data_IF_353067670535
#
_entry.id   IF_353067670535
#
_cell.length_a   1.000
_cell.length_b   1.000
_cell.length_c   1.000
_cell.angle_alpha   90.00
_cell.angle_beta   90.00
_cell.angle_gamma   90.00
#
_symmetry.space_group_name_H-M   'P 1'
#
loop_
_entity.id
_entity.type
_entity.pdbx_description
1 polymer ?
#
# COMPACT_ATOMS: atom_id res chain seq x y z
N UNK A 1 -12.46 42.49 4.69
CA UNK A 1 -12.85 41.45 4.85
C UNK A 1 -12.94 40.57 4.41
N UNK A 2 -13.33 40.51 2.90
CA UNK A 2 -14.06 39.99 1.39
C UNK A 2 -13.01 39.54 1.16
N UNK A 3 -11.75 39.77 0.88
CA UNK A 3 -10.71 38.87 0.47
C UNK A 3 -9.80 37.87 0.82
N UNK A 4 -10.50 37.83 2.13
CA UNK A 4 -9.60 36.87 2.73
C UNK A 4 -10.30 35.63 3.33
N UNK A 5 -11.96 35.30 2.76
CA UNK A 5 -12.89 34.55 3.02
C UNK A 5 -12.54 34.06 1.06
N UNK A 6 -12.43 34.65 0.03
CA UNK A 6 -12.09 33.88 -1.28
C UNK A 6 -10.96 33.37 -1.03
N UNK A 7 -9.76 33.57 -0.47
CA UNK A 7 -8.15 32.81 -0.28
C UNK A 7 -8.73 31.52 0.15
N UNK A 8 -9.60 31.56 1.75
CA UNK A 8 -10.05 30.09 2.10
C UNK A 8 -10.48 28.76 1.64
N UNK A 9 -11.80 29.79 0.52
CA UNK A 9 -12.14 29.03 -0.16
C UNK A 9 -11.32 28.31 -1.57
N UNK A 10 -10.32 29.10 -1.88
CA UNK A 10 -9.68 28.87 -2.98
C UNK A 10 -8.51 27.66 -2.39
N UNK A 11 -7.87 27.87 -0.86
CA UNK A 11 -7.21 26.58 -0.76
C UNK A 11 -8.46 25.21 0.09
N UNK A 12 -9.56 25.25 0.09
CA UNK A 12 -10.13 24.55 0.18
C UNK A 12 -10.46 23.16 -1.10
N UNK A 13 -9.96 23.74 -2.41
CA UNK A 13 -10.39 23.40 -3.37
C UNK A 13 -9.14 22.54 -4.01
N UNK A 14 -7.91 22.74 -3.13
CA UNK A 14 -6.59 22.31 -3.62
C UNK A 14 -6.52 20.70 -3.45
N UNK A 15 -7.02 20.26 -2.31
CA UNK A 15 -6.58 19.27 -1.23
C UNK A 15 -7.13 17.50 -1.93
N UNK A 16 -8.28 17.98 -3.35
CA UNK A 16 -8.61 16.56 -3.78
C UNK A 16 -7.10 16.27 -4.87
N UNK A 17 -6.53 15.22 -4.65
CA UNK A 17 -5.46 14.82 -5.08
C UNK A 17 -6.29 13.38 -5.28
N UNK A 18 -6.71 12.63 -6.47
CA UNK A 18 -7.03 11.40 -6.90
C UNK A 18 -6.24 10.31 -6.42
N UNK A 19 -6.57 9.65 -5.73
CA UNK A 19 -6.20 8.20 -4.63
C UNK A 19 -6.26 7.40 -6.47
N UNK A 20 -4.91 7.29 -7.15
CA UNK A 20 -4.53 6.19 -7.63
C UNK A 20 -3.68 5.23 -6.92
N UNK A 21 -3.76 3.96 -7.52
CA UNK A 21 -3.31 3.12 -7.38
C UNK A 21 -2.03 2.80 -8.19
N UNK A 22 -0.94 2.81 -7.94
CA UNK A 22 0.62 2.90 -8.50
C UNK A 22 1.50 1.77 -8.10
N UNK A 23 1.19 0.73 -6.70
CA UNK A 23 1.50 -0.50 -7.13
C UNK A 23 0.42 -1.60 -6.50
N UNK A 24 0.57 -3.18 -6.91
CA UNK A 24 -0.54 -3.87 -6.66
C UNK A 24 0.36 -5.32 -6.87
N UNK A 25 0.19 -6.58 -5.41
CA UNK A 25 0.92 -7.54 -5.62
C UNK A 25 0.00 -8.63 -5.17
N UNK A 26 -0.30 -9.54 -5.40
CA UNK A 26 -1.26 -10.17 -5.07
C UNK A 26 -0.36 -12.24 -4.95
N UNK A 27 -1.26 -13.26 -4.11
CA UNK A 27 -1.54 -14.44 -4.05
C UNK A 27 -2.71 -14.92 -3.65
N UNK A 28 -2.49 -16.26 -4.38
CA UNK A 28 -3.52 -17.43 -3.85
C UNK A 28 -3.27 -17.63 -2.82
N UNK A 29 -3.92 -17.95 -1.47
CA UNK A 29 -3.61 -19.15 -0.68
C UNK A 29 -4.81 -19.69 -0.31
N UNK A 30 -4.10 -21.06 0.50
CA UNK A 30 -5.38 -21.99 0.72
C UNK A 30 -6.53 -21.62 1.02
N UNK A 31 -6.82 -20.81 1.68
CA UNK A 31 -8.71 -20.10 2.43
C UNK A 31 -8.99 -19.13 1.65
N UNK A 32 -8.69 -19.05 0.47
CA UNK A 32 -8.68 -17.59 -0.59
C UNK A 32 -7.81 -16.82 -1.34
N UNK A 33 -7.61 -15.35 -0.79
CA UNK A 33 -6.72 -14.54 -1.48
C UNK A 33 -5.78 -13.63 -0.62
N UNK A 34 -4.75 -12.96 -0.88
CA UNK A 34 -4.04 -11.86 -0.45
C UNK A 34 -3.43 -11.17 -1.33
N UNK A 35 -4.38 -9.52 -0.85
CA UNK A 35 -3.54 -8.53 -2.24
C UNK A 35 -3.24 -7.72 -1.42
N UNK A 36 -2.07 -6.68 -1.76
CA UNK A 36 -1.67 -5.68 -1.56
C UNK A 36 -1.59 -4.59 -2.80
N UNK A 37 -1.96 -3.34 -2.24
CA UNK A 37 -2.91 -1.60 -2.93
C UNK A 37 -1.98 -1.07 -1.96
N UNK A 38 -1.12 0.04 -2.84
CA UNK A 38 -0.58 1.02 -3.13
C UNK A 38 -1.03 1.93 -3.66
N UNK A 39 -0.99 3.48 -2.55
CA UNK A 39 -1.66 4.58 -4.09
C UNK A 39 -0.65 5.74 -3.25
N UNK A 40 -0.80 6.54 -4.84
CA UNK A 40 0.15 7.77 -4.92
C UNK A 40 0.28 9.00 -3.85
N UNK A 41 -0.92 8.89 -3.02
CA UNK A 41 -1.28 9.70 -1.88
C UNK A 41 -0.44 8.99 -0.16
N UNK A 42 0.43 8.15 -0.52
CA UNK A 42 1.23 7.28 0.51
C UNK A 42 0.47 6.49 1.71
N UNK A 43 -0.77 6.08 0.97
CA UNK A 43 -1.61 4.93 1.39
C UNK A 43 -1.57 3.73 1.09
N UNK A 44 -2.10 2.92 1.72
CA UNK A 44 -2.04 1.65 1.32
C UNK A 44 -3.30 0.97 1.81
N UNK A 45 -3.21 -0.67 1.31
CA UNK A 45 -4.43 -1.67 1.85
C UNK A 45 -3.51 -2.90 1.68
N UNK A 46 -3.41 -3.80 3.04
CA UNK A 46 -3.22 -5.27 2.67
C UNK A 46 -4.42 -5.72 3.24
N UNK A 47 -5.25 -6.50 1.98
CA UNK A 47 -6.69 -7.18 2.34
C UNK A 47 -6.44 -9.13 2.40
N UNK A 48 -7.30 -9.43 3.19
CA UNK A 48 -7.29 -11.16 3.71
C UNK A 48 -8.50 -11.09 3.16
N UNK A 49 -8.73 -11.79 1.97
CA UNK A 49 -9.96 -12.09 1.66
C UNK A 49 -10.32 -13.87 1.90
N UNK A 50 -10.89 -13.96 2.41
CA UNK A 50 -11.31 -15.42 2.70
C UNK A 50 -12.29 -15.89 1.55
N UNK A 51 -12.14 -17.23 1.12
CA UNK A 51 -13.32 -18.18 -0.01
C UNK A 51 -15.12 -17.28 0.16
N UNK A 52 -15.34 -17.29 1.60
CA UNK A 52 -16.47 -17.15 1.50
C UNK A 52 -16.93 -15.49 1.12
N UNK A 53 -15.93 -14.79 0.76
CA UNK A 53 -16.18 -13.28 0.59
C UNK A 53 -15.81 -12.31 1.26
N UNK A 54 -16.06 -13.22 2.88
CA UNK A 54 -15.18 -11.82 3.68
C UNK A 54 -13.86 -11.82 3.90
N UNK A 55 -13.76 -10.37 4.03
CA UNK A 55 -11.87 -9.92 3.97
C UNK A 55 -11.80 -8.81 5.23
N UNK A 56 -10.83 -8.91 5.97
CA UNK A 56 -10.08 -8.32 6.40
C UNK A 56 -8.87 -7.49 6.41
N UNK A 57 -9.28 -6.34 6.20
CA UNK A 57 -8.77 -5.09 5.27
C UNK A 57 -7.88 -4.09 6.15
N UNK A 58 -6.77 -4.19 6.29
CA UNK A 58 -5.49 -3.57 7.38
C UNK A 58 -5.05 -2.47 6.39
N UNK A 59 -5.16 -1.04 7.01
CA UNK A 59 -4.77 0.34 6.03
C UNK A 59 -3.76 1.30 6.95
N UNK A 60 -3.00 1.87 6.21
CA UNK A 60 -2.52 3.06 6.63
C UNK A 60 -1.34 3.65 5.63
N UNK A 61 -0.54 4.04 6.33
CA UNK A 61 0.66 5.07 5.20
C UNK A 61 1.87 4.00 5.23
N UNK A 62 2.38 4.36 4.04
CA UNK A 62 4.03 3.56 3.59
C UNK A 62 5.22 4.42 3.49
N UNK A 63 6.02 4.15 3.79
CA UNK A 63 7.20 4.72 3.42
C UNK A 63 7.90 3.23 2.54
N UNK A 64 8.63 4.40 1.48
CA UNK A 64 9.83 3.49 0.38
C UNK A 64 11.17 3.84 1.00
N UNK A 65 12.20 2.97 1.24
CA UNK A 65 13.41 3.02 1.79
C UNK A 65 14.17 2.14 0.65
N UNK A 66 14.48 2.92 -0.68
CA UNK A 66 15.11 1.91 -1.62
C UNK A 66 14.53 1.04 -2.66
N UNK A 67 14.41 -0.49 -2.04
CA UNK A 67 13.66 -1.82 -1.86
C UNK A 67 12.69 -2.34 -1.31
N UNK A 68 13.17 -1.31 0.05
CA UNK A 68 12.24 -1.88 1.25
C UNK A 68 11.04 -0.92 1.82
N UNK A 69 9.61 -1.48 1.50
CA UNK A 69 8.84 -0.40 2.28
C UNK A 69 8.46 -0.92 3.54
N UNK A 70 8.39 -0.02 4.46
CA UNK A 70 7.83 0.19 5.83
C UNK A 70 6.36 0.12 5.71
N UNK A 71 5.14 -0.18 6.47
CA UNK A 71 3.98 -0.38 6.47
C UNK A 71 3.58 0.14 7.89
N UNK A 72 3.06 1.53 8.20
CA UNK A 72 2.59 1.85 9.38
C UNK A 72 0.99 1.86 9.12
N UNK A 73 0.61 0.90 9.92
CA UNK A 73 -1.01 0.25 10.00
C UNK A 73 -1.80 1.30 10.86
N UNK A 74 -2.77 1.54 10.55
CA UNK A 74 -3.48 2.76 11.30
C UNK A 74 -4.46 1.56 12.56
N UNK A 75 -5.25 0.67 12.02
CA UNK A 75 -5.85 -0.04 12.77
C UNK A 75 -4.88 -1.51 13.34
N UNK A 76 -4.89 -2.52 12.88
CA UNK A 76 -4.28 -3.92 13.33
C UNK A 76 -3.09 -4.33 12.18
N UNK A 77 -2.18 -4.32 12.72
CA UNK A 77 -0.92 -5.52 12.07
C UNK A 77 -1.24 -6.67 11.65
N UNK A 78 -1.05 -7.06 10.37
CA UNK A 78 -1.74 -8.44 10.14
C UNK A 78 -0.35 -9.56 10.60
N UNK A 79 -0.65 -10.54 10.51
CA UNK A 79 0.35 -11.73 10.79
C UNK A 79 1.32 -11.76 9.64
N UNK A 80 1.42 -11.09 8.66
CA UNK A 80 2.48 -11.17 7.26
C UNK A 80 3.57 -9.87 8.18
N UNK A 81 3.19 -9.18 8.91
CA UNK A 81 4.14 -8.24 9.45
C UNK A 81 4.43 -6.72 8.93
N UNK A 82 4.87 -5.57 8.82
CA UNK A 82 4.98 -4.52 8.73
C UNK A 82 5.95 -3.83 7.78
N UNK A 83 7.24 -4.79 7.31
CA UNK A 83 7.87 -4.41 6.65
C UNK A 83 8.20 -5.42 5.68
N UNK A 84 8.58 -5.02 4.18
CA UNK A 84 8.66 -5.83 2.90
C UNK A 84 9.67 -5.44 1.90
N UNK A 85 10.26 -5.93 1.08
CA UNK A 85 11.34 -6.25 0.32
C UNK A 85 10.98 -6.22 -0.93
N UNK A 86 10.92 -5.26 -1.82
CA UNK A 86 10.84 -5.60 -3.21
C UNK A 86 12.03 -6.18 -3.84
N UNK A 87 11.54 -7.66 -4.63
CA UNK A 87 12.94 -8.49 -5.53
C UNK A 87 12.42 -8.91 -6.51
N UNK A 88 12.85 -9.59 -7.25
CA UNK A 88 12.34 -10.47 -8.69
C UNK A 88 10.98 -10.70 -8.98
N UNK A 89 10.46 -9.45 -9.02
CA UNK A 89 9.10 -9.35 -9.41
C UNK A 89 7.96 -10.07 -8.20
N UNK A 90 8.87 -10.18 -7.53
CA UNK A 90 7.68 -10.47 -5.51
C UNK A 90 8.31 -9.20 -4.46
N UNK A 91 7.03 -9.17 -3.75
CA UNK A 91 6.81 -8.65 -2.31
C UNK A 91 7.38 -9.83 -1.32
N UNK A 92 8.33 -9.43 -0.31
CA UNK A 92 8.61 -10.57 0.65
C UNK A 92 8.17 -9.53 2.02
N UNK A 93 7.59 -10.14 2.78
CA UNK A 93 7.14 -9.34 3.55
C UNK A 93 8.33 -9.96 4.70
N UNK A 94 8.49 -9.16 5.49
CA UNK A 94 10.00 -9.04 6.78
C UNK A 94 9.07 -9.60 8.31
N UNK A 95 9.79 -10.08 9.24
CA UNK A 95 9.07 -10.33 10.60
C UNK A 95 7.72 -10.32 10.81
N UNK A 96 7.18 -11.02 10.03
CA UNK A 96 5.89 -11.36 10.63
C UNK A 96 5.92 -12.94 11.21
N UNK A 97 4.70 -13.07 11.69
CA UNK A 97 4.53 -14.54 12.41
C UNK A 97 4.73 -16.09 11.39
N UNK A 98 4.78 -15.43 10.25
CA UNK A 98 4.98 -16.64 8.82
C UNK A 98 5.62 -15.73 7.64
N UNK A 99 6.30 -16.79 7.18
CA UNK A 99 6.66 -16.07 5.66
C UNK A 99 5.70 -15.64 4.80
N UNK A 100 5.56 -14.32 4.49
CA UNK A 100 4.53 -13.75 3.67
C UNK A 100 5.50 -13.33 2.45
N UNK A 101 4.79 -14.15 0.96
CA UNK A 101 5.24 -13.39 -0.23
C UNK A 101 4.04 -12.96 -1.28
N UNK A 102 4.18 -11.97 -1.96
CA UNK A 102 3.32 -11.96 -3.06
C UNK A 102 3.61 -11.25 -4.66
N UNK A 103 3.28 -11.49 -5.58
CA UNK A 103 3.65 -11.86 -6.98
C UNK A 103 3.31 -10.08 -7.82
N UNK A 104 4.12 -9.35 -7.64
CA UNK A 104 4.26 -8.14 -8.53
C UNK A 104 3.08 -8.13 -9.65
N UNK A 105 2.10 -7.25 -9.77
CA UNK A 105 1.11 -7.35 -10.81
C UNK A 105 1.49 -5.85 -11.53
N UNK A 106 1.44 -4.87 -10.62
CA UNK A 106 1.85 -3.24 -11.08
C UNK A 106 2.94 -2.45 -10.41
N UNK A 107 3.67 -2.19 -10.43
CA UNK A 107 5.18 -1.60 -9.86
C UNK A 107 4.95 -0.29 -10.70
N UNK A 108 4.79 0.75 -10.01
CA UNK A 108 4.99 2.27 -10.81
C UNK A 108 5.77 2.78 -9.25
N UNK A 109 6.13 2.11 -8.16
CA UNK A 109 6.83 2.77 -7.29
C UNK A 109 8.64 2.83 -7.94
N UNK A 110 8.84 4.19 -8.01
CA UNK A 110 10.42 4.25 -8.36
C UNK A 110 11.29 3.32 -7.50
N UNK A 111 11.61 2.67 -7.87
CA UNK A 111 12.89 2.14 -7.10
C UNK A 111 13.99 2.18 -7.93
N UNK A 112 15.64 2.65 -6.74
CA UNK A 112 16.70 3.00 -7.81
C UNK A 112 17.30 2.58 -8.82
N UNK A 113 16.70 0.89 -8.62
CA UNK A 113 16.97 -0.34 -9.83
C UNK A 113 16.70 -0.26 -11.52
N UNK A 114 15.72 0.79 -11.22
CA UNK A 114 14.95 0.68 -12.95
C UNK A 114 15.94 2.05 -13.99
N UNK A 115 17.83 2.60 -13.44
CA UNK A 115 18.19 3.41 -14.32
C UNK A 115 19.43 2.54 -14.42
N UNK A 116 19.27 1.48 -14.96
CA UNK A 116 20.91 0.66 -15.49
C UNK A 116 20.14 0.05 -17.26
#
# INVERSE_FOLDING_TARGET
MKNKFLILIILLLVSCQDKKEIFSADREAPLGWIYLKIYNDESFEFISRGMMGESDVYSGKYKMMNDTIDFKYENKIPAAGSKAVIRDGFLYYLNGEYPETLNIKLNQLKTKNDEQ
#
